data_IF_120487133999
#
_entry.id   IF_120487133999
#
_cell.length_a   1.000
_cell.length_b   1.000
_cell.length_c   1.000
_cell.angle_alpha   90.00
_cell.angle_beta   90.00
_cell.angle_gamma   90.00
#
_symmetry.space_group_name_H-M   'P 1'
#
loop_
_entity.id
_entity.type
_entity.pdbx_description
1 polymer ?
#
# COMPACT_ATOMS: atom_id res chain seq x y z
N UNK A 1 -12.99 15.32 39.61
CA UNK A 1 -12.12 13.85 39.28
C UNK A 1 -13.06 13.30 38.65
N UNK A 2 -12.61 13.45 37.19
CA UNK A 2 -13.51 11.95 36.10
C UNK A 2 -12.27 11.35 35.97
N UNK A 3 -13.24 9.59 35.89
CA UNK A 3 -12.33 8.62 36.24
C UNK A 3 -12.21 8.23 34.48
N UNK A 4 -10.73 7.72 33.91
CA UNK A 4 -10.55 7.80 32.58
C UNK A 4 -10.47 6.33 33.03
N UNK A 5 -11.51 5.41 31.90
CA UNK A 5 -11.80 4.15 31.78
C UNK A 5 -10.69 3.80 30.18
N UNK A 6 -9.78 2.82 31.46
CA UNK A 6 -9.11 2.59 30.45
C UNK A 6 -9.04 0.94 29.81
N UNK A 7 -9.23 1.14 28.57
CA UNK A 7 -9.67 -0.13 27.80
C UNK A 7 -8.59 -1.11 27.36
N UNK A 8 -8.39 -1.75 28.14
CA UNK A 8 -7.67 -2.67 27.81
C UNK A 8 -7.89 -4.15 27.02
N UNK A 9 -7.22 -4.25 25.62
CA UNK A 9 -7.53 -5.37 25.00
C UNK A 9 -6.45 -6.45 24.93
N UNK A 10 -7.57 -7.67 25.30
CA UNK A 10 -6.83 -8.45 25.28
C UNK A 10 -5.86 -9.56 23.78
N UNK A 11 -4.81 -9.70 24.46
CA UNK A 11 -4.41 -10.09 22.77
C UNK A 11 -4.34 -11.56 23.64
N UNK A 12 -4.52 -12.57 22.31
CA UNK A 12 -4.60 -13.70 22.31
C UNK A 12 -3.09 -13.84 22.00
N UNK A 13 -2.56 -15.00 22.67
CA UNK A 13 -1.47 -15.39 22.31
C UNK A 13 -1.10 -17.01 21.95
N UNK A 14 -0.81 -17.17 20.49
CA UNK A 14 -0.25 -18.65 20.32
C UNK A 14 -0.30 -18.77 18.90
N UNK A 15 0.58 -18.69 18.49
CA UNK A 15 1.51 -19.92 17.86
C UNK A 15 2.83 -19.79 17.08
N UNK A 16 3.81 -20.91 17.00
CA UNK A 16 5.06 -19.96 17.12
C UNK A 16 4.81 -19.86 15.17
N UNK A 17 5.36 -18.62 15.01
CA UNK A 17 4.92 -17.64 13.48
C UNK A 17 6.17 -18.24 12.53
N UNK A 18 6.26 -19.21 11.63
CA UNK A 18 6.91 -19.74 11.00
C UNK A 18 7.43 -18.17 10.07
N UNK A 19 8.30 -18.48 8.86
CA UNK A 19 9.25 -17.39 8.29
C UNK A 19 8.02 -17.05 7.37
N UNK A 20 7.09 -17.35 6.92
CA UNK A 20 5.51 -17.24 6.46
C UNK A 20 5.26 -16.32 7.40
N UNK A 21 4.91 -15.97 8.48
CA UNK A 21 4.45 -15.67 9.62
C UNK A 21 4.79 -14.08 9.46
N UNK A 22 6.07 -13.86 9.38
CA UNK A 22 6.70 -12.44 9.26
C UNK A 22 5.48 -10.90 8.49
N UNK A 23 5.55 -10.27 9.19
CA UNK A 23 4.76 -8.87 9.15
C UNK A 23 5.55 -7.71 8.87
N UNK A 24 5.04 -6.97 7.57
CA UNK A 24 5.64 -5.67 7.87
C UNK A 24 4.33 -4.59 8.01
N UNK A 25 3.98 -3.78 8.36
CA UNK A 25 3.53 -2.85 9.03
C UNK A 25 3.78 -0.94 8.27
N UNK A 26 2.87 -0.78 7.68
CA UNK A 26 3.09 0.86 6.97
C UNK A 26 1.82 1.65 7.66
N UNK A 27 1.76 2.14 8.02
CA UNK A 27 0.76 3.54 8.79
C UNK A 27 1.37 4.97 8.22
N UNK A 28 0.02 5.40 7.59
CA UNK A 28 0.16 6.66 7.06
C UNK A 28 -0.63 7.51 7.93
N UNK A 29 -0.42 8.68 8.72
CA UNK A 29 -1.25 9.72 9.06
C UNK A 29 -1.21 11.25 9.01
N UNK A 30 -1.81 11.95 8.84
CA UNK A 30 -2.04 13.46 8.50
C UNK A 30 -3.17 14.48 9.30
N UNK A 31 -2.79 14.01 10.56
CA UNK A 31 -3.87 14.57 11.64
C UNK A 31 -4.10 15.91 11.35
N UNK A 32 -3.61 16.69 10.54
CA UNK A 32 -3.96 18.57 10.82
C UNK A 32 -5.07 18.48 9.17
N UNK A 33 -4.93 16.94 8.45
CA UNK A 33 -5.92 17.28 7.40
C UNK A 33 -7.32 16.05 7.83
N UNK A 34 -8.30 16.19 7.14
CA UNK A 34 -9.59 15.79 7.20
C UNK A 34 -9.20 14.36 6.51
N UNK A 35 -8.18 13.72 5.69
CA UNK A 35 -8.21 12.67 5.22
C UNK A 35 -7.83 11.49 5.88
N UNK A 36 -8.90 10.59 6.28
CA UNK A 36 -8.28 9.58 7.12
C UNK A 36 -6.79 8.95 6.92
N UNK A 37 -6.22 8.05 7.63
CA UNK A 37 -4.63 7.64 7.65
C UNK A 37 -5.54 6.19 6.95
N UNK A 38 -4.07 5.88 6.46
CA UNK A 38 -4.26 4.41 6.22
C UNK A 38 -3.23 3.67 6.83
N UNK A 39 -3.49 2.15 7.13
CA UNK A 39 -2.46 1.52 7.39
C UNK A 39 -2.54 0.01 6.04
N UNK A 40 -1.22 -0.53 5.93
CA UNK A 40 -0.94 -1.56 4.86
C UNK A 40 -0.01 -2.88 6.13
N UNK A 41 -0.84 -3.75 5.72
CA UNK A 41 0.02 -5.08 6.81
C UNK A 41 0.13 -5.98 5.38
N UNK A 42 1.23 -6.29 5.33
CA UNK A 42 1.98 -7.12 4.03
C UNK A 42 2.60 -8.20 4.93
N UNK A 43 2.32 -9.59 4.51
CA UNK A 43 2.64 -10.96 5.21
C UNK A 43 4.31 -11.37 3.97
N UNK A 44 4.83 -11.68 4.26
CA UNK A 44 6.01 -12.65 3.65
C UNK A 44 5.71 -13.09 1.86
N UNK A 45 4.57 -13.74 2.24
CA UNK A 45 4.26 -14.92 1.26
C UNK A 45 2.83 -14.16 0.17
N UNK A 46 2.97 -12.67 0.25
CA UNK A 46 2.17 -11.66 -0.22
C UNK A 46 0.43 -11.72 0.19
N UNK A 47 0.02 -11.97 1.14
CA UNK A 47 -1.14 -11.83 1.60
C UNK A 47 -1.13 -10.23 2.21
N UNK A 48 -1.84 -9.61 1.88
CA UNK A 48 -1.31 -7.73 2.79
C UNK A 48 -3.11 -7.96 2.95
N UNK A 49 -3.27 -6.29 3.90
CA UNK A 49 -4.33 -5.68 4.26
C UNK A 49 -4.10 -4.46 4.13
N UNK A 50 -5.20 -3.64 3.46
CA UNK A 50 -5.02 -2.25 3.73
C UNK A 50 -6.32 -1.57 4.47
N UNK A 51 -6.27 -1.09 5.56
CA UNK A 51 -7.31 -0.32 6.60
C UNK A 51 -7.20 1.19 6.21
N UNK A 52 -8.94 2.08 5.92
CA UNK A 52 -8.81 3.12 5.98
C UNK A 52 -9.94 3.43 6.65
N UNK A 53 -9.97 4.64 7.58
CA UNK A 53 -11.54 4.88 8.13
C UNK A 53 -12.02 3.66 9.01
N UNK A 54 -11.39 2.61 9.64
CA UNK A 54 -11.60 1.64 10.26
C UNK A 54 -12.21 0.65 9.52
N UNK A 55 -12.17 0.35 8.11
CA UNK A 55 -12.86 -0.61 7.36
C UNK A 55 -11.07 -1.42 6.11
N UNK A 56 -10.95 -2.70 6.65
CA UNK A 56 -10.39 -3.80 6.34
C UNK A 56 -9.94 -3.90 5.16
N UNK A 57 -9.71 -4.00 4.09
CA UNK A 57 -9.68 -5.03 2.86
C UNK A 57 -8.57 -5.96 2.58
N UNK A 58 -8.90 -6.93 2.81
CA UNK A 58 -8.12 -7.99 2.22
C UNK A 58 -7.68 -7.51 0.56
N UNK A 59 -5.98 -7.96 0.36
CA UNK A 59 -5.46 -7.51 -1.03
C UNK A 59 -4.50 -8.78 -0.96
N UNK A 60 -4.11 -9.00 -2.35
CA UNK A 60 -3.36 -10.14 -2.66
C UNK A 60 -1.73 -8.90 -3.35
N UNK A 61 -0.64 -9.01 -2.53
CA UNK A 61 0.71 -8.15 -2.99
C UNK A 61 1.54 -9.25 -3.85
N UNK A 62 2.11 -8.94 -5.33
CA UNK A 62 2.80 -9.95 -5.92
C UNK A 62 4.64 -10.21 -5.30
N UNK A 63 4.38 -11.45 -5.05
CA UNK A 63 5.83 -12.26 -4.31
C UNK A 63 6.96 -11.88 -4.76
N UNK A 64 7.40 -11.25 -5.88
CA UNK A 64 8.39 -10.09 -5.95
C UNK A 64 8.13 -8.66 -5.37
N UNK A 65 7.39 -8.31 -4.95
CA UNK A 65 7.04 -6.88 -4.50
C UNK A 65 7.24 -7.29 -2.85
N UNK A 66 6.25 -8.22 -2.33
CA UNK A 66 6.66 -8.99 -1.15
C UNK A 66 8.29 -9.32 -0.93
N UNK A 67 8.98 -9.70 -1.10
CA UNK A 67 10.37 -10.45 -1.31
C UNK A 67 11.28 -9.03 -0.82
N UNK A 68 11.33 -8.10 -2.15
CA UNK A 68 11.81 -6.77 -2.04
C UNK A 68 11.64 -6.25 -0.63
N UNK A 69 10.10 -5.59 -0.28
CA UNK A 69 9.93 -5.20 1.04
C UNK A 69 10.55 -5.97 2.15
N UNK A 70 10.51 -7.16 2.23
CA UNK A 70 11.06 -7.62 3.37
C UNK A 70 12.63 -7.64 3.21
N UNK A 71 13.35 -7.97 2.05
CA UNK A 71 14.48 -7.62 1.63
C UNK A 71 15.11 -6.42 2.24
N UNK A 72 14.65 -5.16 2.11
CA UNK A 72 14.89 -3.84 2.35
C UNK A 72 14.86 -3.82 3.83
N UNK A 73 13.65 -4.41 4.71
CA UNK A 73 13.90 -4.03 5.88
C UNK A 73 14.46 -5.08 6.72
N UNK A 74 14.90 -6.01 6.60
CA UNK A 74 16.18 -6.76 6.81
C UNK A 74 16.95 -5.63 6.74
N UNK A 75 17.50 -5.07 5.83
CA UNK A 75 18.71 -4.36 5.38
C UNK A 75 19.01 -2.76 5.96
N UNK A 76 17.79 -2.50 6.59
CA UNK A 76 17.90 -1.52 8.16
C UNK A 76 17.29 -1.90 9.31
N UNK A 77 17.79 -2.97 9.90
CA UNK A 77 18.09 -3.76 10.83
C UNK A 77 16.38 -3.92 11.87
N UNK A 78 15.40 -4.26 10.47
CA UNK A 78 14.34 -4.24 10.44
C UNK A 78 13.28 -3.33 11.55
N UNK A 79 14.08 -1.88 11.04
CA UNK A 79 13.66 -1.11 12.07
C UNK A 79 13.71 -0.53 13.25
N UNK A 80 14.76 -1.58 13.54
CA UNK A 80 15.20 -1.23 14.80
C UNK A 80 16.31 -0.10 15.21
N UNK A 81 16.09 1.06 14.51
CA UNK A 81 17.09 2.28 14.43
C UNK A 81 16.09 3.77 14.78
N UNK A 82 16.72 4.44 15.06
CA UNK A 82 16.51 5.99 15.14
C UNK A 82 15.97 6.69 13.30
N UNK A 83 15.16 6.45 12.64
CA UNK A 83 15.34 6.53 11.45
C UNK A 83 15.15 8.29 10.55
N UNK A 84 13.50 8.45 11.86
CA UNK A 84 13.40 10.18 12.07
C UNK A 84 14.81 11.35 11.40
N UNK A 85 14.59 12.59 10.62
CA UNK A 85 15.25 13.13 10.83
C UNK A 85 15.77 13.58 11.71
N UNK A 86 16.83 14.49 12.07
CA UNK A 86 16.64 15.22 13.72
C UNK A 86 17.08 16.79 12.28
N UNK A 87 17.02 17.10 11.60
CA UNK A 87 16.84 18.47 10.91
C UNK A 87 15.81 19.04 10.95
N UNK A 88 16.34 20.60 11.40
CA UNK A 88 15.17 21.79 11.77
C UNK A 88 14.35 22.10 10.18
N UNK A 89 13.49 22.81 10.38
CA UNK A 89 12.64 23.59 8.72
C UNK A 89 12.56 22.35 8.18
N UNK A 90 12.20 21.08 8.08
CA UNK A 90 11.47 19.98 7.72
C UNK A 90 10.10 20.18 7.36
N UNK A 91 9.55 20.39 6.00
CA UNK A 91 7.69 20.71 5.85
C UNK A 91 7.29 19.34 6.32
N UNK A 92 5.85 19.42 7.15
CA UNK A 92 4.99 18.34 7.92
C UNK A 92 4.52 17.98 6.51
N UNK A 93 5.41 16.37 5.70
CA UNK A 93 4.70 15.33 4.84
C UNK A 93 3.72 14.21 5.72
N UNK A 94 3.38 14.66 6.56
CA UNK A 94 2.69 13.47 7.45
C UNK A 94 3.74 12.35 7.96
N UNK A 95 2.83 11.73 9.21
CA UNK A 95 3.45 10.87 10.15
C UNK A 95 3.23 9.41 9.42
N UNK A 96 5.08 8.78 9.05
CA UNK A 96 4.79 7.71 8.72
C UNK A 96 5.25 6.49 9.63
N UNK A 97 4.81 5.37 9.73
CA UNK A 97 5.57 4.34 10.76
C UNK A 97 5.63 2.84 9.87
N UNK A 98 7.07 2.66 9.85
CA UNK A 98 7.00 0.97 9.55
C UNK A 98 7.91 0.39 10.75
N UNK A 99 7.12 -0.60 10.81
CA UNK A 99 7.10 -1.98 11.69
C UNK A 99 7.34 -3.21 11.35
N UNK A 100 8.48 -4.32 11.80
CA UNK A 100 9.06 -5.43 11.21
C UNK A 100 8.58 -5.77 12.83
N UNK A 101 7.59 -7.44 12.03
CA UNK A 101 7.25 -8.88 13.22
C UNK A 101 7.44 -9.95 12.65
N UNK A 102 8.66 -10.55 13.21
CA UNK A 102 9.29 -12.16 12.70
C UNK A 102 9.68 -12.56 13.98
N UNK A 103 9.93 -13.73 13.49
CA UNK A 103 11.09 -14.68 14.73
C UNK A 103 12.62 -14.21 14.49
N UNK A 104 12.62 -13.68 13.24
CA UNK A 104 13.89 -12.91 13.23
C UNK A 104 14.09 -11.88 13.66
N UNK A 105 13.25 -11.09 14.56
CA UNK A 105 13.16 -9.76 14.99
C UNK A 105 12.33 -9.31 15.21
N UNK A 106 11.73 -7.67 15.71
CA UNK A 106 10.76 -6.98 15.42
C UNK A 106 11.67 -5.21 15.68
N UNK A 107 11.02 -4.73 15.31
CA UNK A 107 11.57 -3.37 15.31
C UNK A 107 10.73 -2.40 14.87
N UNK A 108 10.68 -0.88 15.18
CA UNK A 108 9.69 -0.08 14.40
C UNK A 108 10.38 1.49 14.65
N UNK A 109 10.07 2.50 13.18
CA UNK A 109 10.23 3.32 13.48
C UNK A 109 9.14 4.51 12.50
N UNK A 110 8.75 5.33 13.51
CA UNK A 110 8.20 6.59 12.75
C UNK A 110 8.92 7.73 12.99
N UNK A 111 8.52 8.23 11.51
CA UNK A 111 9.10 9.56 11.27
C UNK A 111 8.57 10.63 9.84
N UNK A 112 8.28 11.74 10.25
CA UNK A 112 7.65 12.46 9.01
C UNK A 112 8.57 12.48 8.12
N UNK A 113 10.04 12.67 8.18
CA UNK A 113 11.14 12.72 7.06
C UNK A 113 12.30 11.75 7.49
N UNK A 114 12.62 11.09 6.94
CA UNK A 114 14.12 10.34 7.05
C UNK A 114 15.49 10.89 6.04
N UNK A 115 16.57 10.17 6.47
CA UNK A 115 17.32 10.47 4.98
C UNK A 115 17.87 9.42 4.90
N UNK A 116 17.34 8.44 5.28
CA UNK A 116 17.92 6.61 5.13
C UNK A 116 16.54 6.13 3.66
N UNK A 117 18.06 6.21 2.59
CA UNK A 117 17.81 5.95 1.31
C UNK A 117 16.47 4.91 1.35
N UNK A 118 17.18 3.59 1.89
CA UNK A 118 15.87 2.44 2.04
C UNK A 118 14.61 2.58 2.76
N UNK A 119 14.54 3.39 3.76
CA UNK A 119 13.46 3.78 4.62
C UNK A 119 12.57 4.80 3.40
N UNK A 120 12.88 5.60 2.47
CA UNK A 120 12.47 6.55 1.57
C UNK A 120 11.90 5.20 1.03
N UNK A 121 13.00 4.55 -0.22
CA UNK A 121 12.25 3.26 -0.79
C UNK A 121 10.94 2.87 -0.64
N UNK A 122 11.01 2.21 0.85
CA UNK A 122 10.00 1.40 1.66
C UNK A 122 9.14 2.42 1.77
N UNK A 123 8.91 3.41 1.73
CA UNK A 123 7.73 4.56 1.74
C UNK A 123 7.12 4.79 0.48
N UNK A 124 7.86 4.85 -0.50
CA UNK A 124 7.48 5.07 -2.09
C UNK A 124 7.15 3.68 -2.42
N UNK A 125 6.99 2.60 -2.25
CA UNK A 125 6.21 1.25 -2.29
C UNK A 125 4.75 1.73 -1.84
N UNK A 126 5.27 1.87 -0.65
CA UNK A 126 3.34 1.62 -0.01
C UNK A 126 2.69 2.62 -0.19
N UNK A 127 3.40 3.45 -0.37
CA UNK A 127 2.68 5.19 -1.25
C UNK A 127 2.29 5.02 -2.56
N UNK A 128 2.81 4.18 -3.25
CA UNK A 128 2.64 3.73 -4.53
C UNK A 128 1.79 2.44 -4.51
N UNK A 129 1.61 1.75 -3.99
CA UNK A 129 0.22 0.69 -3.72
C UNK A 129 -0.85 1.34 -3.33
N UNK A 130 -1.22 2.35 -2.01
CA UNK A 130 -2.17 3.43 -2.19
C UNK A 130 -2.70 4.05 -2.89
N UNK A 131 -1.56 4.70 -3.55
CA UNK A 131 -2.10 5.49 -5.34
C UNK A 131 -2.96 4.26 -5.71
N UNK A 132 -2.48 3.16 -6.07
CA UNK A 132 -3.09 2.28 -6.95
C UNK A 132 -4.09 2.11 -6.34
N UNK A 133 -4.60 2.06 -5.58
CA UNK A 133 -5.95 1.71 -4.61
C UNK A 133 -6.57 2.85 -4.94
N UNK A 134 -6.00 3.96 -4.75
CA UNK A 134 -7.16 5.01 -5.02
C UNK A 134 -7.84 5.32 -6.54
N UNK A 135 -6.94 4.92 -7.55
CA UNK A 135 -6.67 4.68 -8.88
C UNK A 135 -7.93 3.66 -9.28
N UNK A 136 -7.97 2.38 -8.29
CA UNK A 136 -8.96 1.55 -8.62
C UNK A 136 -10.38 1.83 -8.26
N UNK A 137 -10.77 2.55 -6.57
CA UNK A 137 -11.89 3.12 -6.70
C UNK A 137 -11.88 4.45 -7.70
N UNK A 138 -11.35 5.14 -8.32
CA UNK A 138 -11.77 6.40 -9.21
C UNK A 138 -12.32 5.26 -10.60
N UNK A 139 -11.47 4.44 -11.20
CA UNK A 139 -12.31 2.99 -12.00
C UNK A 139 -13.34 2.78 -11.94
N UNK A 140 -13.91 2.52 -10.66
CA UNK A 140 -14.83 1.93 -9.98
C UNK A 140 -15.80 2.71 -10.18
N UNK A 141 -15.57 3.93 -9.64
CA UNK A 141 -16.47 5.30 -10.01
C UNK A 141 -16.87 5.45 -10.94
N UNK A 142 -15.97 5.47 -12.31
CA UNK A 142 -16.46 5.94 -13.45
C UNK A 142 -17.20 5.25 -13.87
N UNK A 143 -16.68 3.63 -13.76
CA UNK A 143 -17.58 2.86 -14.61
C UNK A 143 -18.54 2.58 -14.04
N UNK A 144 -19.10 3.06 -13.26
CA UNK A 144 -20.51 3.11 -12.15
C UNK A 144 -21.56 4.26 -13.26
N UNK A 145 -20.78 5.43 -13.09
CA UNK A 145 -21.30 6.72 -13.45
C UNK A 145 -20.79 7.56 -14.25
N UNK A 146 -19.53 7.68 -14.72
CA UNK A 146 -19.14 8.47 -15.82
C UNK A 146 -18.10 7.57 -17.27
N UNK A 147 -18.58 6.81 -17.59
CA UNK A 147 -18.20 5.72 -18.41
C UNK A 147 -16.88 6.72 -19.71
N UNK A 148 -17.69 7.61 -20.07
CA UNK A 148 -17.23 8.36 -20.78
C UNK A 148 -15.96 8.80 -19.92
N UNK A 149 -15.34 9.34 -19.16
CA UNK A 149 -14.03 10.25 -18.44
C UNK A 149 -13.14 8.56 -18.23
N UNK A 150 -13.65 7.42 -18.44
CA UNK A 150 -12.55 5.99 -18.25
C UNK A 150 -11.58 5.96 -19.37
N UNK A 151 -11.49 6.65 -20.50
CA UNK A 151 -10.49 7.14 -21.52
C UNK A 151 -9.61 7.91 -20.94
N UNK A 152 -9.74 9.08 -20.50
CA UNK A 152 -9.07 9.83 -20.06
C UNK A 152 -8.23 9.36 -19.01
N UNK A 153 -8.74 8.25 -17.73
CA UNK A 153 -8.15 7.60 -16.82
C UNK A 153 -7.36 6.74 -16.92
N UNK A 154 -7.81 5.70 -17.86
CA UNK A 154 -6.57 5.05 -18.51
C UNK A 154 -5.39 5.26 -19.07
N UNK A 155 -5.54 6.26 -20.00
CA UNK A 155 -4.59 6.88 -20.59
C UNK A 155 -3.27 7.64 -19.48
N UNK A 156 -4.35 8.13 -18.40
CA UNK A 156 -3.26 8.76 -16.85
C UNK A 156 -2.45 7.45 -16.86
N UNK A 157 -3.17 6.05 -16.14
CA UNK A 157 -3.03 5.03 -15.13
C UNK A 157 -1.67 4.40 -16.43
N UNK A 158 -1.68 4.17 -17.70
CA UNK A 158 -0.78 4.05 -18.25
C UNK A 158 0.05 4.79 -18.20
N UNK A 159 0.34 5.89 -18.43
CA UNK A 159 1.35 6.88 -17.87
C UNK A 159 2.06 6.77 -16.76
N UNK A 160 0.90 6.25 -15.61
CA UNK A 160 2.00 6.47 -14.37
C UNK A 160 2.53 4.89 -14.35
N UNK A 161 2.23 3.82 -15.03
CA UNK A 161 2.80 2.72 -15.24
C UNK A 161 3.95 2.76 -15.89
N UNK A 162 4.14 3.21 -16.85
CA UNK A 162 5.57 3.65 -17.55
C UNK A 162 6.52 4.45 -17.28
N UNK A 163 5.97 5.47 -16.19
CA UNK A 163 7.10 6.22 -15.51
C UNK A 163 7.32 5.34 -13.94
N UNK A 164 6.86 4.16 -13.92
CA UNK A 164 7.35 3.33 -12.84
C UNK A 164 6.50 4.62 -11.32
N UNK A 165 5.59 4.95 -11.38
CA UNK A 165 4.86 5.73 -10.18
C UNK A 165 3.68 4.56 -9.65
N UNK A 166 2.98 3.77 -10.44
CA UNK A 166 1.89 3.16 -10.59
C UNK A 166 2.81 1.69 -10.82
N UNK A 167 2.90 1.30 -9.16
CA UNK A 167 3.44 -0.12 -8.90
C UNK A 167 2.23 -1.14 -8.46
N UNK A 168 2.81 -2.36 -8.52
CA UNK A 168 1.54 -3.61 -8.41
C UNK A 168 0.45 -3.26 -8.77
N UNK A 169 0.25 -2.92 -10.50
CA UNK A 169 -1.05 -2.93 -11.07
C UNK A 169 -2.12 -4.27 -10.67
N UNK A 170 -2.01 -4.83 -10.28
CA UNK A 170 -2.37 -6.41 -9.74
C UNK A 170 -3.23 -6.09 -8.27
N UNK A 171 -3.38 -4.88 -7.93
CA UNK A 171 -4.00 -4.27 -6.75
C UNK A 171 -5.37 -3.42 -7.47
N UNK A 172 -5.62 -3.76 -8.82
CA UNK A 172 -7.07 -3.39 -9.25
C UNK A 172 -7.43 -4.11 -10.02
N UNK A 173 -7.04 -5.42 -10.36
CA UNK A 173 -7.18 -6.51 -11.15
C UNK A 173 -8.59 -6.57 -11.36
N UNK A 174 -9.25 -6.32 -10.46
CA UNK A 174 -11.08 -6.82 -10.45
C UNK A 174 -11.37 -5.51 -11.48
N UNK A 175 -11.09 -4.18 -10.73
CA UNK A 175 -11.45 -3.37 -11.59
C UNK A 175 -11.01 -3.31 -12.87
N UNK A 176 -9.86 -3.89 -13.25
CA UNK A 176 -9.80 -3.63 -15.08
C UNK A 176 -10.29 -4.63 -15.88
N UNK A 177 -10.36 -6.34 -15.25
CA UNK A 177 -11.56 -6.96 -15.52
C UNK A 177 -12.72 -6.50 -15.70
N UNK A 178 -13.28 -5.82 -14.26
CA UNK A 178 -14.42 -5.46 -14.80
C UNK A 178 -14.53 -4.30 -16.55
N UNK A 179 -14.37 -4.00 -16.53
CA UNK A 179 -13.65 -2.76 -17.94
C UNK A 179 -13.58 -3.53 -18.93
N UNK A 180 -13.32 -4.44 -19.09
CA UNK A 180 -12.54 -5.83 -20.17
C UNK A 180 -14.07 -5.99 -20.54
N UNK A 181 -14.52 -6.89 -18.93
CA UNK A 181 -15.59 -7.51 -19.61
C UNK A 181 -17.14 -6.82 -19.91
N UNK A 182 -17.18 -5.07 -19.60
CA UNK A 182 -18.41 -4.91 -20.15
C UNK A 182 -18.01 -4.19 -21.52
N UNK A 183 -19.14 -4.99 -22.07
CA UNK A 183 -19.69 -3.88 -23.63
C UNK A 183 -19.38 -2.69 -23.80
N UNK A 184 -20.62 -2.13 -23.26
CA UNK A 184 -20.99 -1.04 -22.83
C UNK A 184 -20.13 0.04 -23.00
N UNK A 185 -18.63 -0.54 -22.45
CA UNK A 185 -17.45 0.65 -22.01
C UNK A 185 -16.74 0.51 -23.56
N UNK A 186 -15.76 2.18 -24.09
CA UNK A 186 -15.40 1.89 -24.91
C UNK A 186 -14.50 1.21 -25.25
N UNK A 187 -14.25 0.47 -26.34
CA UNK A 187 -13.59 -0.63 -27.00
C UNK A 187 -11.46 -0.05 -26.47
N UNK A 188 -11.74 1.19 -26.99
CA UNK A 188 -10.57 1.48 -26.56
C UNK A 188 -10.17 1.30 -24.91
N UNK A 189 -10.86 2.08 -23.81
CA UNK A 189 -10.78 1.56 -22.71
C UNK A 189 -10.74 -0.16 -22.72
N UNK A 190 -11.35 -0.54 -23.31
CA UNK A 190 -11.20 -2.14 -22.67
C UNK A 190 -9.97 -2.84 -23.05
N UNK A 191 -9.59 -2.39 -24.62
CA UNK A 191 -7.86 -2.91 -24.57
C UNK A 191 -6.64 -2.07 -23.81
N UNK A 192 -7.14 -1.07 -23.06
CA UNK A 192 -6.35 -0.50 -22.40
C UNK A 192 -6.15 -1.14 -21.15
N UNK A 193 -7.22 -1.34 -20.57
CA UNK A 193 -7.19 -2.79 -19.70
C UNK A 193 -6.71 -3.85 -19.51
N UNK A 194 -6.65 -4.63 -20.74
CA UNK A 194 -6.67 -5.76 -20.81
C UNK A 194 -5.21 -5.80 -21.24
N UNK A 195 -4.52 -4.65 -21.90
CA UNK A 195 -2.95 -4.32 -22.29
C UNK A 195 -2.45 -4.58 -20.17
N UNK A 196 -2.80 -3.29 -19.56
CA UNK A 196 -2.34 -3.66 -17.87
C UNK A 196 -2.29 -4.83 -17.08
N UNK A 197 -3.48 -5.61 -18.06
CA UNK A 197 -3.43 -7.08 -16.97
C UNK A 197 -2.50 -8.35 -17.61
N UNK A 198 -1.68 -8.02 -18.86
CA UNK A 198 -0.98 -8.40 -19.54
C UNK A 198 0.52 -8.42 -19.12
N UNK A 199 0.73 -7.03 -18.48
CA UNK A 199 1.98 -6.78 -17.74
C UNK A 199 2.04 -7.45 -16.47
N UNK A 200 0.94 -8.10 -15.83
CA UNK A 200 1.22 -8.19 -14.56
C UNK A 200 1.31 -10.07 -14.79
N UNK A 201 1.06 -10.30 -15.81
CA UNK A 201 0.84 -12.39 -15.92
C UNK A 201 2.59 -12.17 -16.31
N UNK A 202 3.45 -10.93 -16.96
CA UNK A 202 4.46 -11.53 -17.15
C UNK A 202 5.65 -11.20 -16.24
N UNK A 203 4.54 -10.42 -15.26
CA UNK A 203 5.76 -10.07 -13.90
C UNK A 203 5.55 -10.98 -12.63
N UNK A 204 5.04 -11.97 -12.84
CA UNK A 204 4.69 -13.57 -11.52
C UNK A 204 5.60 -14.40 -12.30
#
# INVERSE_FOLDING_TARGET
MIGFLVGAILGVFGQGAGPADSLITFQFDRPALRQPGYTFEVHRDGRAAYTQAGVSVPLEVSTGLAARIFEEAVSVARFDFPCASKKKGIADTGLKTLAYKGQDGAGSCTYNYTESKTVQTLTDQFQGMALMLEEGRKLEMEHKYDRLALYGEMTTLEGMVKDGRAIEVGLIAKELWSLVGDPDVLEKVRVKAGDLLKTMEIAR
#
